data_IF_061243644222
#
_entry.id   IF_061243644222
#
_cell.length_a   1.000
_cell.length_b   1.000
_cell.length_c   1.000
_cell.angle_alpha   90.00
_cell.angle_beta   90.00
_cell.angle_gamma   90.00
#
_symmetry.space_group_name_H-M   'P 1'
#
loop_
_entity.id
_entity.type
_entity.pdbx_description
1 polymer ?
#
# COMPACT_ATOMS: atom_id res chain seq x y z
N UNK A 1 -8.83 -3.79 5.02
CA UNK A 1 -9.56 -4.84 5.00
C UNK A 1 -9.17 -6.44 4.65
N UNK A 2 -9.84 -7.36 4.77
CA UNK A 2 -9.82 -8.52 4.13
C UNK A 2 -10.08 -8.58 2.72
N UNK A 3 -10.36 -7.65 2.58
CA UNK A 3 -11.31 -7.42 0.91
C UNK A 3 -11.35 -6.35 0.29
N UNK A 4 -11.49 -6.35 -1.64
CA UNK A 4 -11.48 -4.94 -1.89
C UNK A 4 -12.94 -4.26 -1.71
N UNK A 5 -13.10 -3.33 -1.64
CA UNK A 5 -14.41 -2.27 -1.46
C UNK A 5 -14.56 -1.64 -2.59
N UNK A 6 -16.28 -1.51 -2.93
CA UNK A 6 -16.64 -0.90 -4.10
C UNK A 6 -18.13 0.06 -3.71
N UNK A 7 -18.50 -0.33 -2.68
CA UNK A 7 -19.38 0.15 -2.07
C UNK A 7 -19.32 1.18 -1.13
N UNK A 8 -19.71 2.87 -1.47
CA UNK A 8 -19.22 3.70 0.00
C UNK A 8 -19.30 3.81 1.43
N UNK A 9 -20.26 3.30 1.47
CA UNK A 9 -20.64 3.08 2.60
C UNK A 9 -20.18 2.02 3.70
N UNK A 10 -19.81 0.96 2.97
CA UNK A 10 -18.93 -0.26 3.24
C UNK A 10 -17.23 0.47 3.70
N UNK A 11 -17.11 1.59 2.71
CA UNK A 11 -15.91 2.02 2.99
C UNK A 11 -16.00 2.95 3.95
N UNK A 12 -17.12 3.74 4.68
CA UNK A 12 -17.12 4.45 5.73
C UNK A 12 -16.87 3.51 6.86
N UNK A 13 -17.55 2.28 7.10
CA UNK A 13 -17.62 1.44 8.27
C UNK A 13 -16.36 1.24 8.14
N UNK A 14 -15.70 0.68 7.42
CA UNK A 14 -14.32 0.43 7.44
C UNK A 14 -13.16 1.53 7.82
N UNK A 15 -13.12 2.65 7.34
CA UNK A 15 -12.84 3.91 7.52
C UNK A 15 -12.87 4.13 9.18
N UNK A 16 -14.11 4.11 9.90
CA UNK A 16 -14.48 4.39 11.41
C UNK A 16 -13.82 3.14 12.12
N UNK A 17 -13.79 1.86 11.66
CA UNK A 17 -12.83 0.80 12.48
C UNK A 17 -11.07 1.29 12.10
N UNK A 18 -10.84 1.54 11.12
CA UNK A 18 -9.21 1.55 11.08
C UNK A 18 -8.64 3.17 11.72
N UNK A 19 -9.89 3.87 11.65
CA UNK A 19 -9.58 5.21 12.42
C UNK A 19 -8.51 6.55 11.21
N UNK A 20 -9.09 7.66 11.01
CA UNK A 20 -8.20 8.16 10.06
C UNK A 20 -7.00 8.96 11.02
N UNK A 21 -5.99 9.06 10.49
CA UNK A 21 -5.82 9.51 8.51
C UNK A 21 -5.86 7.99 8.16
N UNK A 22 -6.69 7.66 6.90
CA UNK A 22 -6.16 6.29 5.99
C UNK A 22 -5.63 6.50 4.51
N UNK A 23 -5.05 5.15 4.28
CA UNK A 23 -4.83 4.95 2.64
C UNK A 23 -5.55 4.34 2.09
N UNK A 24 -6.17 4.81 0.86
CA UNK A 24 -7.09 4.12 -0.08
C UNK A 24 -6.33 3.59 -0.98
N UNK A 25 -6.43 2.71 -1.38
CA UNK A 25 -5.26 2.23 -2.75
C UNK A 25 -6.21 1.06 -3.50
N UNK A 26 -5.71 1.18 -5.05
CA UNK A 26 -6.42 0.58 -6.04
C UNK A 26 -6.00 -0.91 -5.54
N UNK A 27 -7.18 -1.89 -5.88
CA UNK A 27 -7.08 -3.43 -5.16
C UNK A 27 -5.74 -4.41 -6.72
N UNK A 28 -6.14 -3.98 -7.85
CA UNK A 28 -5.36 -4.68 -8.84
C UNK A 28 -4.02 -3.11 -9.10
N UNK A 29 -3.46 -2.54 -8.40
CA UNK A 29 -2.77 -1.55 -8.79
C UNK A 29 -1.26 -1.94 -8.54
N UNK A 30 -0.26 -1.17 -9.04
CA UNK A 30 1.00 -1.54 -8.81
C UNK A 30 2.13 0.18 -9.03
N UNK A 31 2.78 0.54 -9.05
CA UNK A 31 3.73 1.08 -9.50
C UNK A 31 3.94 2.59 -8.35
N UNK A 32 3.03 2.76 -7.53
CA UNK A 32 2.83 3.80 -6.79
C UNK A 32 2.23 4.35 -7.38
N UNK A 33 0.91 4.41 -8.12
CA UNK A 33 -0.30 4.81 -8.68
C UNK A 33 -1.96 4.39 -8.08
N UNK A 34 -2.58 5.31 -7.72
CA UNK A 34 -4.01 4.48 -7.54
C UNK A 34 -4.27 4.77 -5.92
N UNK A 35 -3.32 5.43 -5.19
CA UNK A 35 -3.28 5.80 -3.76
C UNK A 35 -3.99 6.51 -3.35
N UNK A 36 -4.30 7.31 -2.48
CA UNK A 36 -4.64 8.73 -1.83
C UNK A 36 -5.12 8.27 -0.60
N UNK A 37 -4.56 9.69 0.31
CA UNK A 37 -4.47 9.88 1.62
C UNK A 37 -5.67 10.64 2.02
N UNK A 38 -6.41 10.18 3.22
CA UNK A 38 -7.89 10.59 3.71
C UNK A 38 -7.70 10.81 4.91
N UNK A 39 -7.67 12.34 5.36
CA UNK A 39 -7.61 12.50 6.72
C UNK A 39 -8.85 13.01 8.14
N UNK A 40 -9.91 12.81 7.00
CA UNK A 40 -11.35 12.97 7.65
C UNK A 40 -12.56 12.06 7.07
N UNK A 41 -13.49 12.25 7.62
CA UNK A 41 -14.16 11.37 7.32
C UNK A 41 -14.84 12.50 6.24
N UNK A 42 -14.90 13.99 6.02
CA UNK A 42 -15.62 14.35 5.06
C UNK A 42 -14.92 14.80 3.52
N UNK A 43 -13.37 13.84 3.57
CA UNK A 43 -12.75 13.62 2.20
C UNK A 43 -12.74 12.37 2.22
N UNK A 44 -14.23 11.23 2.89
CA UNK A 44 -13.98 10.27 2.47
C UNK A 44 -14.65 9.75 0.86
N UNK A 45 -15.68 10.38 0.63
CA UNK A 45 -16.27 10.00 -0.41
C UNK A 45 -15.23 10.73 -1.79
N UNK A 46 -15.15 11.70 -1.56
CA UNK A 46 -14.32 12.08 -3.20
C UNK A 46 -12.91 11.71 -3.32
N UNK A 47 -12.27 11.07 -1.92
CA UNK A 47 -10.84 9.81 -2.10
C UNK A 47 -11.55 8.97 -2.33
N UNK A 48 -12.34 8.19 -2.41
CA UNK A 48 -13.18 6.91 -3.00
C UNK A 48 -13.40 7.27 -4.47
N UNK A 49 -13.87 8.52 -4.78
CA UNK A 49 -14.75 8.77 -6.41
C UNK A 49 -13.56 8.48 -6.98
N UNK A 50 -12.25 9.51 -6.58
CA UNK A 50 -11.28 9.71 -7.13
C UNK A 50 -10.28 8.04 -7.57
N UNK A 51 -9.81 7.41 -5.61
CA UNK A 51 -9.09 6.26 -6.08
C UNK A 51 -9.80 4.83 -7.37
N UNK A 52 -11.05 5.16 -7.42
CA UNK A 52 -12.03 3.64 -8.17
C UNK A 52 -12.18 4.11 -9.83
N UNK A 53 -11.77 5.96 -9.87
CA UNK A 53 -11.80 6.05 -11.51
C UNK A 53 -10.36 5.97 -11.59
N UNK A 54 -9.42 6.17 -11.03
CA UNK A 54 -8.03 6.32 -10.81
C UNK A 54 -7.52 4.99 -11.34
N UNK A 55 -8.20 3.48 -10.28
CA UNK A 55 -7.97 2.38 -10.60
C UNK A 55 -8.61 2.19 -11.99
N UNK A 56 -10.07 2.17 -12.13
CA UNK A 56 -10.38 1.80 -13.33
C UNK A 56 -9.90 2.18 -14.94
N UNK A 57 -9.27 3.43 -14.59
CA UNK A 57 -8.32 4.09 -16.07
C UNK A 57 -7.34 3.53 -16.51
N UNK A 58 -6.67 2.75 -15.18
CA UNK A 58 -5.21 2.91 -15.09
C UNK A 58 -5.30 1.06 -14.96
N UNK A 59 -6.13 0.39 -14.69
CA UNK A 59 -6.22 -1.39 -14.25
C UNK A 59 -7.21 -1.76 -14.99
N UNK A 60 -8.56 -1.05 -15.32
CA UNK A 60 -9.77 -2.03 -15.86
C UNK A 60 -10.52 -2.01 -14.86
N UNK A 61 -9.95 -2.19 -13.44
CA UNK A 61 -11.02 -2.64 -12.40
C UNK A 61 -10.83 -1.57 -11.26
N UNK A 62 -11.76 -1.31 -10.78
CA UNK A 62 -12.30 -0.07 -10.14
C UNK A 62 -11.90 -0.61 -8.53
N UNK A 63 -11.84 -1.75 -8.22
CA UNK A 63 -12.28 -2.10 -6.52
C UNK A 63 -10.58 -1.39 -5.96
N UNK A 64 -11.08 -1.46 -4.21
CA UNK A 64 -9.89 -0.39 -3.91
C UNK A 64 -9.91 -0.60 -2.43
N UNK A 65 -8.60 -1.11 -2.22
CA UNK A 65 -8.50 -1.60 -0.32
C UNK A 65 -8.24 0.15 0.49
N UNK A 66 -9.07 -0.15 2.34
CA UNK A 66 -8.32 0.85 2.88
C UNK A 66 -7.58 0.44 3.94
N UNK A 67 -6.56 0.93 4.23
CA UNK A 67 -5.72 0.38 5.32
C UNK A 67 -5.39 1.89 6.11
N UNK A 68 -4.64 1.55 7.00
CA UNK A 68 -4.32 3.04 8.22
C UNK A 68 -3.24 3.48 7.04
N UNK A 69 -3.51 4.79 7.55
CA UNK A 69 -2.27 5.46 6.97
C UNK A 69 -1.22 5.37 8.30
N UNK A 70 0.35 5.07 7.91
CA UNK A 70 1.54 5.30 8.80
C UNK A 70 2.11 6.25 7.99
N UNK A 71 2.10 7.55 9.45
CA UNK A 71 3.30 8.91 8.96
C UNK A 71 4.93 8.29 9.10
N UNK A 72 5.52 8.79 8.36
CA UNK A 72 7.03 8.85 8.18
C UNK A 72 7.54 7.51 8.27
N UNK A 73 6.60 6.67 6.86
CA UNK A 73 7.14 4.98 7.28
C UNK A 73 8.32 4.44 6.66
N UNK A 74 9.60 3.82 6.94
CA UNK A 74 10.46 3.38 6.39
C UNK A 74 9.73 1.82 5.21
N UNK A 75 10.02 1.45 4.09
CA UNK A 75 9.56 1.21 3.17
C UNK A 75 10.50 0.14 2.47
N UNK A 76 10.33 -0.79 3.71
CA UNK A 76 11.61 -2.53 3.67
C UNK A 76 10.57 -3.16 2.80
N UNK A 77 11.10 -3.92 2.08
CA UNK A 77 10.96 -5.02 1.12
C UNK A 77 11.94 -6.32 1.25
N UNK A 78 11.71 -7.47 1.40
CA UNK A 78 12.77 -8.74 1.81
C UNK A 78 12.61 -9.37 -0.09
N UNK A 79 13.26 -10.05 -0.31
CA UNK A 79 13.71 -10.60 -1.50
C UNK A 79 13.08 -12.28 -0.95
N UNK A 80 12.68 -12.91 -2.09
CA UNK A 80 12.27 -14.26 -1.26
C UNK A 80 12.34 -15.13 -2.76
N UNK A 81 13.28 -16.19 -2.76
CA UNK A 81 13.51 -17.16 -3.95
C UNK A 81 13.08 -18.69 -3.35
N UNK A 82 11.96 -19.18 -4.37
CA UNK A 82 11.27 -20.40 -3.89
C UNK A 82 11.80 -21.52 -4.91
N UNK A 83 12.10 -22.67 -4.98
CA UNK A 83 11.72 -23.55 -6.08
C UNK A 83 10.25 -24.92 -5.70
N UNK A 84 10.49 -25.60 -6.73
CA UNK A 84 9.77 -26.53 -7.02
C UNK A 84 9.98 -27.66 -6.03
N UNK A 85 10.79 -28.28 -5.87
CA UNK A 85 11.26 -29.09 -4.50
C UNK A 85 11.11 -28.77 -2.74
N UNK A 86 10.54 -27.45 -2.45
CA UNK A 86 10.42 -27.05 -1.03
C UNK A 86 11.57 -25.88 -0.50
N UNK A 87 12.48 -25.68 -1.44
CA UNK A 87 13.39 -25.24 -0.94
C UNK A 87 12.62 -23.64 -0.80
N UNK A 88 12.91 -22.91 0.09
CA UNK A 88 12.94 -21.85 0.56
C UNK A 88 13.93 -20.52 1.11
N UNK A 89 14.09 -19.65 0.39
CA UNK A 89 15.20 -19.17 0.56
C UNK A 89 14.90 -17.45 0.61
N UNK A 90 15.56 -16.46 1.90
CA UNK A 90 15.29 -15.39 1.56
C UNK A 90 16.68 -14.30 1.20
N UNK A 91 16.90 -13.66 0.71
CA UNK A 91 18.11 -12.68 -0.26
C UNK A 91 17.63 -11.29 0.84
N UNK A 92 17.99 -11.57 1.69
CA UNK A 92 17.93 -9.98 3.37
C UNK A 92 17.04 -8.87 2.63
N UNK A 93 17.03 -7.83 3.40
CA UNK A 93 15.92 -6.61 2.72
C UNK A 93 17.03 -5.87 1.93
N UNK A 94 15.73 -4.90 1.27
CA UNK A 94 16.13 -3.76 0.22
C UNK A 94 15.23 -2.41 1.33
N UNK A 95 16.26 -1.42 1.55
CA UNK A 95 15.52 -0.32 1.75
C UNK A 95 15.40 0.46 0.44
N UNK A 96 14.22 0.99 0.94
CA UNK A 96 13.05 1.50 -0.57
C UNK A 96 12.40 2.83 0.03
N UNK A 97 12.88 3.63 0.68
CA UNK A 97 12.06 4.81 1.10
C UNK A 97 12.02 5.80 0.67
N UNK A 98 13.41 5.92 -0.17
CA UNK A 98 13.49 7.43 -0.75
C UNK A 98 12.46 7.33 -2.30
N UNK A 99 11.62 7.79 -1.85
CA UNK A 99 10.26 7.92 -2.95
C UNK A 99 10.08 9.27 -3.38
N UNK A 100 9.28 8.96 -4.31
CA UNK A 100 9.13 10.56 -5.09
C UNK A 100 7.67 10.05 -5.81
N UNK A 101 6.05 10.96 -4.85
CA UNK A 101 4.85 10.48 -5.26
C UNK A 101 4.62 8.78 -4.92
N UNK A 102 5.16 7.66 -4.29
CA UNK A 102 5.05 6.93 -3.66
C UNK A 102 5.65 5.72 -4.63
N UNK A 103 6.44 6.60 -5.31
CA UNK A 103 7.28 5.60 -6.32
C UNK A 103 9.00 5.49 -5.98
N UNK A 104 9.57 4.24 -5.88
CA UNK A 104 10.74 4.16 -5.51
C UNK A 104 11.63 5.14 -6.85
N UNK A 105 12.79 5.68 -6.20
CA UNK A 105 13.91 6.87 -6.91
C UNK A 105 15.26 6.18 -6.54
N UNK A 106 15.65 5.65 -5.32
CA UNK A 106 16.46 5.11 -4.74
C UNK A 106 16.33 3.53 -4.25
N UNK A 107 17.10 2.53 -3.91
CA UNK A 107 17.26 1.65 -3.54
C UNK A 107 18.34 1.27 -3.24
N UNK A 108 18.16 0.87 -1.62
CA UNK A 108 19.78 0.33 -1.29
C UNK A 108 19.54 -1.25 -0.29
N UNK A 109 20.75 -1.91 -0.38
CA UNK A 109 20.71 -3.31 0.16
C UNK A 109 21.89 -3.42 0.72
N UNK A 110 22.13 -4.22 2.09
CA UNK A 110 21.31 -4.22 3.15
C UNK A 110 20.61 -2.80 3.40
N UNK A 111 19.56 -2.71 4.23
CA UNK A 111 19.08 -1.46 4.71
C UNK A 111 19.94 -1.05 5.98
N UNK A 112 20.53 0.27 5.98
CA UNK A 112 21.44 0.66 6.88
C UNK A 112 20.69 1.17 8.57
N UNK A 113 19.36 1.15 8.21
CA UNK A 113 18.26 1.34 9.41
C UNK A 113 17.91 0.29 9.92
N UNK A 114 18.12 -1.40 9.74
CA UNK A 114 17.84 -2.18 10.42
C UNK A 114 19.01 -2.98 11.02
N UNK A 115 18.90 -3.67 12.59
CA UNK A 115 20.12 -4.24 13.19
C UNK A 115 19.88 -5.37 12.46
N UNK A 116 20.91 -6.24 13.17
CA UNK A 116 20.92 -8.00 12.39
C UNK A 116 20.26 -8.57 12.90
N UNK A 117 19.72 -8.69 14.08
CA UNK A 117 18.53 -8.93 14.84
C UNK A 117 17.22 -9.14 14.32
N UNK A 118 16.87 -7.76 13.76
CA UNK A 118 15.77 -7.54 13.00
C UNK A 118 15.14 -8.10 11.41
N UNK A 119 16.60 -8.53 11.17
CA UNK A 119 17.21 -8.94 9.57
C UNK A 119 16.60 -10.49 9.52
#
# INVERSE_FOLDING_TARGET
TEGAVSDPKEALAVAKTIKFPILIKAAAGGGGKGMRIVEDEAGLQEGLDRAISEAKNAFGDGSVFIEKYVEGPRHIEVQVLADTHGNVLYLFERECSVQRRHQKVVEEAPSAVLTPEMR
#
